data_IF_327872126629
#
_entry.id   IF_327872126629
#
_cell.length_a   1.000
_cell.length_b   1.000
_cell.length_c   1.000
_cell.angle_alpha   90.00
_cell.angle_beta   90.00
_cell.angle_gamma   90.00
#
_symmetry.space_group_name_H-M   'P 1'
#
loop_
_entity.id
_entity.type
_entity.pdbx_description
1 polymer ?
#
# COMPACT_ATOMS: atom_id res chain seq x y z
N UNK A 1 21.88 16.20 -27.02
CA UNK A 1 20.23 15.73 -27.10
C UNK A 1 19.87 16.36 -28.35
N UNK A 2 19.67 15.91 -29.61
CA UNK A 2 18.89 16.00 -30.64
C UNK A 2 16.84 16.19 -30.29
N UNK A 3 16.55 16.90 -30.37
CA UNK A 3 15.09 16.96 -30.03
C UNK A 3 14.64 18.43 -29.90
N UNK A 4 13.30 18.90 -30.59
CA UNK A 4 12.69 19.86 -30.09
C UNK A 4 11.83 19.96 -29.17
N UNK A 5 12.09 20.71 -27.66
CA UNK A 5 11.92 20.52 -26.44
C UNK A 5 11.09 21.36 -25.77
N UNK A 6 9.31 21.12 -25.42
CA UNK A 6 8.62 21.96 -24.66
C UNK A 6 8.15 21.44 -23.72
N UNK A 7 8.14 22.52 -23.07
CA UNK A 7 8.09 22.81 -21.41
C UNK A 7 6.87 23.49 -20.71
N UNK A 8 6.29 22.78 -19.81
CA UNK A 8 5.25 22.64 -19.18
C UNK A 8 5.78 23.31 -17.86
N UNK A 9 4.75 24.55 -17.80
CA UNK A 9 5.56 25.30 -16.86
C UNK A 9 6.45 26.44 -16.67
N UNK A 10 5.79 27.79 -16.80
CA UNK A 10 7.24 29.00 -16.97
C UNK A 10 7.60 29.60 -15.43
N UNK A 11 7.28 28.85 -14.91
CA UNK A 11 8.14 29.02 -13.21
C UNK A 11 9.38 29.03 -12.93
N UNK A 12 9.96 29.11 -12.05
CA UNK A 12 11.35 29.21 -11.68
C UNK A 12 11.86 28.00 -11.78
N UNK A 13 11.27 26.58 -12.25
CA UNK A 13 11.41 25.61 -11.97
C UNK A 13 11.74 25.40 -13.88
N UNK A 14 10.85 25.65 -14.60
CA UNK A 14 10.57 25.59 -15.79
C UNK A 14 11.59 26.53 -16.68
N UNK A 15 11.81 27.59 -15.93
CA UNK A 15 12.70 29.09 -16.60
C UNK A 15 14.45 28.38 -16.38
N UNK A 16 14.65 27.68 -15.24
CA UNK A 16 16.25 26.83 -14.91
C UNK A 16 16.00 25.65 -15.89
N UNK A 17 14.98 25.25 -15.88
CA UNK A 17 15.55 23.65 -16.65
C UNK A 17 15.54 23.92 -18.24
N UNK A 18 15.02 25.04 -19.04
CA UNK A 18 14.97 25.71 -20.31
C UNK A 18 16.85 26.27 -20.33
N UNK A 19 17.22 26.83 -19.33
CA UNK A 19 18.23 27.17 -19.16
C UNK A 19 19.53 26.28 -19.20
N UNK A 20 19.28 25.41 -18.40
CA UNK A 20 19.97 24.11 -18.80
C UNK A 20 19.99 23.60 -20.24
N UNK A 21 18.73 23.01 -20.40
CA UNK A 21 18.60 22.92 -21.80
C UNK A 21 19.67 23.19 -22.95
N UNK A 22 19.46 24.65 -22.69
CA UNK A 22 20.26 25.81 -23.52
C UNK A 22 21.67 25.73 -23.81
N UNK A 23 22.01 25.91 -22.54
CA UNK A 23 23.39 25.47 -21.76
C UNK A 23 23.87 23.84 -22.75
N UNK A 24 23.43 23.22 -22.70
CA UNK A 24 23.16 21.61 -23.41
C UNK A 24 23.55 21.22 -24.54
N UNK A 25 22.83 22.46 -25.47
CA UNK A 25 22.84 22.92 -26.76
C UNK A 25 21.54 22.04 -27.32
N UNK A 26 20.28 21.74 -26.39
CA UNK A 26 19.01 21.39 -26.83
C UNK A 26 18.27 22.42 -27.40
N UNK A 27 17.39 22.10 -28.22
CA UNK A 27 16.07 23.13 -28.46
C UNK A 27 15.03 23.56 -27.79
N UNK A 28 14.57 24.95 -27.54
CA UNK A 28 13.70 25.04 -26.42
C UNK A 28 12.78 25.41 -27.27
N UNK A 29 11.40 24.89 -27.67
CA UNK A 29 10.69 25.88 -28.56
C UNK A 29 10.12 26.59 -27.77
N UNK A 30 9.18 26.13 -27.22
CA UNK A 30 8.88 27.30 -25.69
C UNK A 30 8.17 26.81 -24.74
N UNK A 31 7.12 27.57 -24.20
CA UNK A 31 6.79 26.95 -22.73
C UNK A 31 4.78 26.88 -22.90
N UNK A 32 4.42 25.71 -21.79
CA UNK A 32 2.78 25.99 -21.75
C UNK A 32 2.62 26.20 -20.47
N UNK A 33 1.75 27.56 -19.93
CA UNK A 33 1.61 27.62 -18.80
C UNK A 33 -0.09 28.84 -18.99
N UNK A 34 -0.69 27.91 -17.67
CA UNK A 34 -1.92 28.49 -17.32
C UNK A 34 -2.13 30.04 -16.85
N UNK A 35 -1.08 30.53 -16.01
CA UNK A 35 -1.18 31.62 -15.59
C UNK A 35 -0.09 32.81 -15.99
N UNK A 36 1.04 32.19 -16.71
CA UNK A 36 2.11 33.37 -17.11
C UNK A 36 2.00 33.16 -18.60
N UNK A 37 1.83 34.71 -18.96
CA UNK A 37 1.99 35.26 -20.36
C UNK A 37 3.34 35.56 -20.83
N UNK A 38 3.71 35.23 -21.47
CA UNK A 38 5.19 35.54 -22.33
C UNK A 38 5.20 35.63 -24.15
N UNK A 39 6.32 35.87 -24.60
CA UNK A 39 6.62 36.10 -26.53
C UNK A 39 6.74 34.44 -26.46
N UNK A 40 7.39 34.04 -25.32
CA UNK A 40 7.70 31.72 -25.47
C UNK A 40 6.75 30.90 -25.00
N UNK A 41 5.25 31.72 -24.47
CA UNK A 41 4.16 30.78 -24.18
C UNK A 41 3.29 30.65 -25.63
N UNK A 42 3.30 29.19 -26.07
CA UNK A 42 3.11 28.81 -26.94
C UNK A 42 1.02 28.73 -26.91
N UNK A 43 0.78 28.76 -25.41
CA UNK A 43 -0.46 28.55 -25.04
C UNK A 43 -0.91 27.84 -23.90
N UNK A 44 -1.74 26.95 -23.61
CA UNK A 44 -2.25 26.78 -22.08
C UNK A 44 -1.69 25.25 -21.88
N UNK A 45 -1.84 24.37 -20.73
CA UNK A 45 -1.70 22.72 -20.78
C UNK A 45 -3.08 22.22 -21.22
N UNK A 46 -4.01 22.84 -22.03
CA UNK A 46 -5.28 21.86 -22.50
C UNK A 46 -4.34 21.83 -24.08
N UNK A 47 -3.46 22.71 -24.50
CA UNK A 47 -3.22 23.14 -25.93
C UNK A 47 -2.07 22.10 -26.69
N UNK A 48 -1.59 21.96 -25.19
CA UNK A 48 -0.27 20.59 -25.92
C UNK A 48 -0.40 20.17 -26.59
N UNK A 49 -1.44 19.19 -27.44
CA UNK A 49 -1.44 18.40 -28.75
C UNK A 49 -1.05 19.24 -29.66
N UNK A 50 -2.18 20.10 -29.85
CA UNK A 50 -2.01 21.09 -31.20
C UNK A 50 -0.61 21.75 -31.02
N UNK A 51 -0.43 22.10 -30.01
CA UNK A 51 1.34 22.90 -29.67
C UNK A 51 2.22 21.79 -30.55
N UNK A 52 2.56 20.59 -30.05
CA UNK A 52 3.30 19.21 -30.20
C UNK A 52 2.99 18.92 -31.71
N UNK A 53 1.37 19.00 -32.43
CA UNK A 53 1.59 19.03 -33.66
C UNK A 53 2.13 19.93 -34.36
N UNK A 54 1.72 21.14 -34.19
CA UNK A 54 2.34 22.63 -34.99
C UNK A 54 3.58 22.34 -34.63
N UNK A 55 4.42 22.26 -33.79
CA UNK A 55 5.60 22.99 -33.85
C UNK A 55 7.06 21.32 -33.80
N UNK A 56 6.13 20.06 -34.09
CA UNK A 56 6.75 18.85 -33.81
C UNK A 56 7.45 19.00 -32.92
N UNK A 57 7.08 18.77 -31.73
CA UNK A 57 7.89 19.14 -30.52
C UNK A 57 8.40 16.81 -30.22
N UNK A 58 9.73 16.71 -30.27
CA UNK A 58 9.97 15.83 -29.59
C UNK A 58 10.00 15.12 -28.37
N UNK A 59 9.97 16.18 -27.28
CA UNK A 59 10.03 15.69 -25.98
C UNK A 59 8.88 17.12 -25.03
N UNK A 60 8.51 16.42 -24.31
CA UNK A 60 7.78 17.64 -23.62
C UNK A 60 8.74 17.08 -22.14
N UNK A 61 8.69 18.49 -21.33
CA UNK A 61 9.13 18.28 -19.89
C UNK A 61 8.51 19.03 -18.92
N UNK A 62 7.03 18.38 -18.05
CA UNK A 62 6.68 18.94 -16.91
C UNK A 62 7.43 19.66 -15.80
N UNK A 63 7.20 20.65 -16.09
CA UNK A 63 8.11 21.14 -14.87
C UNK A 63 7.29 22.09 -14.08
N UNK A 64 6.23 21.97 -13.78
CA UNK A 64 5.14 22.23 -12.41
C UNK A 64 5.66 21.61 -11.22
N UNK A 65 7.05 21.17 -10.21
CA UNK A 65 6.94 20.54 -9.11
C UNK A 65 5.75 20.37 -8.08
N UNK A 66 5.31 21.78 -8.31
CA UNK A 66 4.27 21.86 -7.13
C UNK A 66 2.54 21.64 -7.74
N UNK A 67 2.67 21.10 -9.00
CA UNK A 67 0.90 20.77 -9.46
C UNK A 67 0.69 19.23 -8.75
N UNK A 68 -0.25 19.07 -8.44
CA UNK A 68 -0.64 18.02 -8.23
C UNK A 68 -0.46 16.30 -9.02
N UNK A 69 -0.80 15.41 -8.43
CA UNK A 69 -0.70 14.06 -9.85
C UNK A 69 -2.05 14.35 -10.06
N UNK A 70 -3.45 14.68 -9.70
CA UNK A 70 -4.50 14.24 -10.80
C UNK A 70 -4.23 15.44 -11.72
N UNK A 71 -3.63 17.04 -11.91
CA UNK A 71 -2.90 17.43 -12.63
C UNK A 71 -2.05 16.80 -13.90
N UNK A 72 -0.75 16.53 -13.28
CA UNK A 72 -0.33 15.62 -14.08
C UNK A 72 -0.72 14.47 -14.77
N UNK A 73 -1.67 13.65 -14.07
CA UNK A 73 -2.32 12.46 -15.23
C UNK A 73 -3.42 13.19 -16.38
N UNK A 74 -4.07 14.38 -16.14
CA UNK A 74 -4.97 14.88 -16.47
C UNK A 74 -3.97 15.23 -17.80
N UNK A 75 -2.92 16.15 -17.48
CA UNK A 75 -1.99 16.79 -18.52
C UNK A 75 -1.29 15.41 -19.52
N UNK A 76 -0.40 14.17 -19.11
CA UNK A 76 -0.56 13.02 -19.54
C UNK A 76 -1.71 12.29 -20.66
N UNK A 77 -2.18 12.43 -19.72
CA UNK A 77 -3.85 12.14 -20.70
C UNK A 77 -4.56 12.69 -21.50
N UNK A 78 -3.75 14.15 -22.13
CA UNK A 78 -4.30 15.58 -22.84
C UNK A 78 -3.42 14.93 -24.23
N UNK A 79 -2.19 14.32 -24.21
CA UNK A 79 -1.34 14.40 -25.44
C UNK A 79 -1.86 12.65 -26.21
N UNK A 80 -2.60 13.31 -27.13
CA UNK A 80 -2.71 12.24 -28.12
C UNK A 80 -1.85 11.75 -29.24
N UNK A 81 -0.42 12.47 -29.07
CA UNK A 81 0.66 12.04 -30.55
C UNK A 81 1.29 10.90 -29.24
N UNK A 82 1.49 9.50 -30.51
CA UNK A 82 2.25 8.76 -29.62
C UNK A 82 3.89 8.76 -30.28
N UNK A 83 4.44 10.18 -31.03
CA UNK A 83 5.72 10.35 -31.13
C UNK A 83 6.72 11.02 -30.03
N UNK A 84 5.70 11.49 -28.87
CA UNK A 84 6.21 12.77 -27.82
C UNK A 84 6.94 12.07 -26.93
N UNK A 85 8.35 11.88 -25.96
CA UNK A 85 8.42 11.18 -25.21
C UNK A 85 8.28 12.42 -23.97
N UNK A 86 8.00 11.98 -22.77
CA UNK A 86 7.64 12.65 -21.77
C UNK A 86 8.03 12.69 -20.30
N UNK A 87 8.74 13.69 -19.87
CA UNK A 87 9.46 13.54 -18.74
C UNK A 87 9.15 14.75 -18.18
N UNK A 88 8.88 14.17 -16.05
CA UNK A 88 8.83 15.21 -15.28
C UNK A 88 9.59 15.57 -14.28
N UNK A 89 9.29 17.08 -13.71
CA UNK A 89 10.00 17.46 -12.37
C UNK A 89 9.57 16.59 -11.10
N UNK A 90 10.30 15.56 -10.74
CA UNK A 90 9.68 15.05 -9.60
C UNK A 90 9.17 16.13 -8.27
N UNK A 91 8.09 15.35 -7.75
CA UNK A 91 7.58 16.42 -6.30
C UNK A 91 8.26 16.25 -5.14
N UNK A 92 10.14 15.64 -5.11
CA UNK A 92 10.42 15.67 -4.10
C UNK A 92 10.91 16.22 -3.06
N UNK A 93 11.27 16.53 -2.18
CA UNK A 93 11.58 17.54 -0.99
C UNK A 93 12.77 18.48 -1.27
N UNK A 94 13.62 17.66 -2.40
CA UNK A 94 15.51 17.70 -2.63
C UNK A 94 14.82 18.80 -3.61
N UNK A 95 13.73 18.37 -4.50
CA UNK A 95 13.43 19.15 -5.75
C UNK A 95 12.53 21.02 -5.23
N UNK A 96 11.57 20.28 -4.74
CA UNK A 96 10.76 21.24 -3.81
C UNK A 96 11.90 22.38 -3.45
N UNK A 97 13.09 22.08 -2.77
CA UNK A 97 13.84 23.58 -2.28
C UNK A 97 14.92 23.69 -2.60
N UNK A 98 15.23 23.35 -3.69
CA UNK A 98 16.08 23.89 -4.67
C UNK A 98 15.74 25.05 -5.36
N UNK A 99 16.78 25.69 -5.70
CA UNK A 99 16.32 27.17 -6.47
C UNK A 99 16.54 27.48 -7.88
N UNK A 100 17.33 26.34 -8.17
CA UNK A 100 17.55 25.70 -9.84
C UNK A 100 16.90 24.13 -10.12
N UNK A 101 16.73 24.02 -10.97
CA UNK A 101 16.34 22.55 -11.44
C UNK A 101 17.06 22.31 -12.80
N UNK A 102 17.78 21.27 -12.97
CA UNK A 102 18.63 20.55 -14.18
C UNK A 102 17.88 19.39 -15.22
N UNK A 103 18.31 19.37 -16.18
CA UNK A 103 17.98 17.99 -17.24
C UNK A 103 17.87 16.44 -16.27
N UNK A 104 18.84 16.66 -15.58
CA UNK A 104 19.32 15.49 -14.58
C UNK A 104 18.63 15.28 -13.28
N UNK A 105 17.68 16.41 -12.99
CA UNK A 105 16.86 15.85 -12.54
C UNK A 105 15.47 15.78 -13.00
N UNK A 106 15.08 15.28 -13.95
CA UNK A 106 14.00 14.90 -14.89
C UNK A 106 13.87 13.35 -14.43
N UNK A 107 12.50 12.61 -14.41
CA UNK A 107 12.45 11.27 -14.05
C UNK A 107 11.67 10.98 -15.22
N UNK A 108 11.35 9.80 -15.84
CA UNK A 108 10.25 9.49 -16.21
C UNK A 108 8.89 9.45 -15.43
N UNK A 109 7.84 9.41 -16.38
CA UNK A 109 6.30 9.18 -15.66
C UNK A 109 6.50 8.47 -14.69
N UNK A 110 6.49 8.59 -12.87
CA UNK A 110 6.55 7.21 -12.14
C UNK A 110 4.98 7.15 -11.72
N UNK A 111 4.66 5.90 -11.53
CA UNK A 111 3.61 5.46 -10.87
C UNK A 111 2.32 6.28 -9.86
N UNK A 112 3.51 6.59 -8.93
CA UNK A 112 3.07 7.95 -8.28
C UNK A 112 2.41 9.20 -8.80
N UNK A 113 3.11 9.53 -9.86
CA UNK A 113 2.27 10.39 -10.45
C UNK A 113 0.70 10.39 -11.12
N UNK A 114 1.06 8.89 -11.78
CA UNK A 114 -0.02 7.93 -12.24
C UNK A 114 -1.30 8.46 -11.54
N UNK A 115 -0.95 7.88 -10.20
CA UNK A 115 -1.94 6.84 -8.84
C UNK A 115 -2.75 8.70 -8.15
N UNK A 116 -1.84 9.45 -8.66
CA UNK A 116 -2.65 10.88 -7.87
C UNK A 116 -2.55 10.82 -6.14
N UNK A 117 -1.24 9.98 -5.74
CA UNK A 117 -1.21 10.18 -4.52
C UNK A 117 0.26 11.00 -3.71
N UNK A 118 -0.44 12.33 -2.98
CA UNK A 118 0.51 12.91 -2.39
C UNK A 118 1.45 12.27 -1.17
N UNK A 119 2.87 12.71 -1.34
CA UNK A 119 3.73 11.90 -0.21
C UNK A 119 3.06 12.47 1.30
N UNK A 120 3.03 11.42 2.29
CA UNK A 120 2.29 12.48 3.55
C UNK A 120 3.49 13.07 4.49
N UNK A 121 3.10 14.27 4.99
CA UNK A 121 4.07 15.08 5.96
C UNK A 121 4.68 13.98 7.27
N UNK A 122 5.35 13.32 7.16
CA UNK A 122 5.47 12.37 8.48
C UNK A 122 6.07 12.83 9.90
N UNK A 123 5.15 12.39 10.53
CA UNK A 123 4.83 12.81 11.96
C UNK A 123 5.88 11.83 12.40
N UNK A 124 7.28 11.92 12.72
CA UNK A 124 8.44 11.02 13.26
C UNK A 124 8.13 11.38 14.44
N UNK A 125 7.77 12.46 15.14
CA UNK A 125 8.28 12.55 16.61
C UNK A 125 6.91 11.83 17.31
N UNK A 126 5.62 10.94 16.84
CA UNK A 126 4.42 10.32 17.47
C UNK A 126 5.30 8.81 17.48
N UNK A 127 5.99 8.48 16.16
CA UNK A 127 6.30 7.24 15.96
C UNK A 127 7.53 6.84 17.03
N UNK A 128 8.74 8.04 17.31
CA UNK A 128 9.77 7.94 17.79
C UNK A 128 9.55 8.07 19.69
N UNK A 129 8.78 8.67 19.96
CA UNK A 129 8.20 8.63 21.14
C UNK A 129 7.16 7.37 21.35
N UNK A 130 6.54 6.68 20.43
CA UNK A 130 5.88 5.12 20.70
C UNK A 130 6.75 4.22 20.80
N UNK A 131 7.84 3.97 20.08
CA UNK A 131 8.89 3.21 19.84
C UNK A 131 9.82 3.11 20.79
N UNK A 132 10.71 4.17 21.06
CA UNK A 132 11.59 4.60 21.77
C UNK A 132 11.69 3.13 23.20
N UNK A 133 13.28 2.94 23.36
CA UNK A 133 13.16 1.85 24.22
C UNK A 133 11.96 0.41 24.03
N UNK A 134 11.02 0.63 23.38
CA UNK A 134 10.66 -0.46 22.86
C UNK A 134 11.41 -1.83 22.60
N UNK A 135 11.02 -3.34 22.75
CA UNK A 135 11.15 -4.24 22.47
C UNK A 135 10.36 -4.71 21.51
N UNK A 136 10.19 -4.57 20.15
CA UNK A 136 9.37 -4.75 19.08
C UNK A 136 9.64 -5.99 18.14
N UNK A 137 8.32 -6.78 17.92
CA UNK A 137 8.59 -8.28 17.27
C UNK A 137 7.83 -8.08 16.06
N UNK A 138 7.82 -7.86 14.85
CA UNK A 138 7.39 -7.88 13.73
C UNK A 138 7.06 -8.83 12.57
N UNK A 139 6.10 -9.45 13.06
CA UNK A 139 5.35 -11.54 11.79
C UNK A 139 5.57 -10.61 10.19
N UNK A 140 5.50 -11.35 9.46
CA UNK A 140 5.46 -11.29 8.06
C UNK A 140 6.80 -10.34 7.73
N UNK A 141 7.43 -10.80 8.25
CA UNK A 141 8.54 -9.24 8.58
C UNK A 141 9.13 -9.14 6.90
N UNK A 142 9.23 -10.25 6.37
CA UNK A 142 10.06 -9.99 4.73
C UNK A 142 9.00 -9.98 3.42
N UNK A 143 7.14 -9.76 4.15
CA UNK A 143 6.66 -8.90 3.20
C UNK A 143 6.94 -7.48 2.79
N UNK A 144 5.83 -7.02 1.65
CA UNK A 144 6.16 -5.60 1.47
C UNK A 144 5.72 -4.78 2.78
N UNK A 145 4.33 -5.10 3.37
CA UNK A 145 4.29 -4.02 4.64
C UNK A 145 5.53 -4.49 5.79
N UNK A 146 6.05 -5.22 6.45
CA UNK A 146 6.73 -5.95 7.29
C UNK A 146 8.47 -5.74 7.28
N UNK A 147 8.77 -5.67 5.74
CA UNK A 147 9.94 -5.35 5.76
C UNK A 147 9.86 -3.62 6.02
N UNK A 148 8.89 -2.94 4.95
CA UNK A 148 9.09 -1.57 5.64
C UNK A 148 8.64 -1.05 6.65
N UNK A 149 7.94 -1.60 7.26
CA UNK A 149 7.65 -1.13 8.69
C UNK A 149 8.63 -1.60 9.88
N UNK A 150 9.64 -2.54 9.70
CA UNK A 150 10.97 -2.85 10.06
C UNK A 150 11.63 -1.95 9.89
N UNK A 151 11.99 -1.57 9.03
CA UNK A 151 12.65 -0.45 8.84
C UNK A 151 12.27 1.11 9.53
N UNK A 152 11.04 1.16 9.35
CA UNK A 152 10.67 2.67 10.24
C UNK A 152 11.11 2.71 11.98
N UNK A 153 10.41 1.40 11.98
CA UNK A 153 10.82 0.44 13.49
C UNK A 153 12.27 1.18 14.04
N UNK A 154 12.91 0.56 13.03
CA UNK A 154 14.48 0.57 13.49
C UNK A 154 14.89 1.87 13.50
N UNK A 155 14.20 2.96 12.59
CA UNK A 155 14.57 4.27 12.56
C UNK A 155 14.16 5.17 13.57
N UNK A 156 13.27 4.44 14.02
CA UNK A 156 12.42 5.80 14.95
C UNK A 156 13.02 5.43 16.41
N UNK A 157 13.89 4.18 16.31
CA UNK A 157 14.97 4.11 17.75
C UNK A 157 14.44 3.33 19.01
N UNK A 158 13.75 2.30 18.14
CA UNK A 158 13.62 1.00 19.27
C UNK A 158 14.55 0.34 19.47
N UNK A 159 14.12 -0.59 20.88
CA UNK A 159 16.14 -0.73 21.63
C UNK A 159 15.99 -2.12 20.77
N UNK A 160 14.98 -2.97 20.44
CA UNK A 160 15.64 -4.46 20.00
C UNK A 160 14.02 -4.42 18.55
N UNK A 161 15.13 -5.13 17.78
CA UNK A 161 13.42 -5.63 16.61
C UNK A 161 13.61 -7.01 16.26
N UNK A 162 12.68 -7.53 16.27
CA UNK A 162 12.84 -9.22 16.15
C UNK A 162 11.84 -9.25 15.14
N UNK A 163 12.33 -9.60 13.89
CA UNK A 163 11.69 -9.55 12.39
C UNK A 163 11.82 -11.70 12.38
N UNK A 164 10.26 -12.02 12.33
CA UNK A 164 9.72 -13.25 11.86
C UNK A 164 9.14 -13.63 10.97
N UNK A 165 9.24 -14.18 9.59
CA UNK A 165 8.89 -14.38 8.69
C UNK A 165 9.07 -16.34 8.36
N UNK A 166 8.52 -16.76 7.68
CA UNK A 166 8.65 -18.14 7.40
C UNK A 166 9.43 -18.14 5.51
N UNK A 167 9.34 -17.15 4.71
CA UNK A 167 9.86 -17.33 3.62
C UNK A 167 11.12 -16.99 3.82
N UNK A 168 12.20 -17.77 3.86
CA UNK A 168 13.60 -17.41 4.06
C UNK A 168 14.27 -16.56 3.36
N UNK A 169 14.43 -17.01 2.25
CA UNK A 169 14.60 -16.10 1.00
C UNK A 169 14.56 -14.21 0.87
N UNK A 170 13.24 -14.38 1.60
CA UNK A 170 12.77 -12.75 1.70
C UNK A 170 13.54 -12.02 3.04
N UNK A 171 13.53 -13.34 4.15
CA UNK A 171 14.49 -12.33 5.18
C UNK A 171 16.00 -12.49 5.21
N UNK A 172 16.52 -12.82 3.58
CA UNK A 172 17.65 -12.86 3.26
C UNK A 172 17.90 -11.57 3.28
N UNK A 173 16.96 -11.13 2.19
CA UNK A 173 16.77 -9.74 1.27
C UNK A 173 16.55 -8.79 2.60
N UNK A 174 15.75 -8.90 3.27
CA UNK A 174 15.62 -8.56 4.77
C UNK A 174 17.11 -8.07 5.50
N UNK A 175 17.57 -8.96 5.50
CA UNK A 175 19.19 -9.30 6.60
C UNK A 175 19.89 -8.10 5.65
N UNK A 176 20.19 -8.49 4.44
CA UNK A 176 20.86 -7.37 3.72
C UNK A 176 20.50 -5.78 3.70
N UNK A 177 19.62 -5.81 3.64
CA UNK A 177 18.85 -4.01 3.22
C UNK A 177 18.77 -3.40 4.86
N UNK A 178 18.95 -4.35 6.12
CA UNK A 178 19.18 -3.97 7.05
C UNK A 178 20.80 -3.84 8.09
N UNK A 179 21.46 -4.16 6.72
CA UNK A 179 23.01 -4.43 7.11
C UNK A 179 23.72 -3.47 8.10
N UNK A 180 24.34 -3.85 9.25
CA UNK A 180 25.03 -2.78 10.01
C UNK A 180 24.06 -2.31 11.11
N UNK A 181 23.18 -2.63 11.37
CA UNK A 181 22.46 -2.45 12.49
C UNK A 181 21.97 -3.95 13.42
N UNK A 182 23.09 -3.09 14.75
CA UNK A 182 23.18 -4.62 15.48
C UNK A 182 21.91 -4.88 16.69
N UNK A 183 21.02 -4.29 16.66
CA UNK A 183 19.55 -4.13 17.13
C UNK A 183 18.34 -5.03 16.76
N UNK A 184 18.81 -5.40 15.22
CA UNK A 184 18.06 -6.38 14.98
C UNK A 184 18.17 -7.90 14.34
N UNK A 185 17.70 -8.74 14.99
CA UNK A 185 17.67 -10.37 14.78
C UNK A 185 16.34 -10.54 14.18
N UNK A 186 17.00 -11.46 13.31
CA UNK A 186 15.88 -12.49 12.17
C UNK A 186 15.81 -14.25 12.67
N UNK A 187 14.23 -14.49 12.68
CA UNK A 187 14.29 -15.73 12.68
C UNK A 187 13.10 -16.20 12.00
N UNK A 188 14.19 -17.14 11.18
CA UNK A 188 12.82 -18.04 9.99
C UNK A 188 11.81 -19.04 10.71
N UNK A 189 10.59 -18.64 11.02
CA UNK A 189 9.59 -19.23 11.65
C UNK A 189 8.05 -18.70 11.44
N UNK A 190 7.34 -19.84 11.61
CA UNK A 190 5.80 -19.87 10.52
C UNK A 190 4.78 -20.02 12.20
N UNK A 191 4.19 -18.56 11.86
CA UNK A 191 3.21 -17.97 12.95
C UNK A 191 2.19 -19.58 13.12
N UNK A 192 1.82 -20.25 12.34
CA UNK A 192 1.27 -21.38 12.35
C UNK A 192 1.54 -22.48 13.72
N UNK A 193 2.88 -22.54 14.16
CA UNK A 193 3.76 -23.57 14.33
C UNK A 193 3.81 -22.89 16.09
N UNK A 194 2.48 -23.30 16.90
CA UNK A 194 2.69 -22.67 18.11
C UNK A 194 3.89 -22.52 19.36
N UNK A 195 4.41 -24.04 19.04
CA UNK A 195 5.27 -24.08 20.17
C UNK A 195 6.77 -23.65 20.06
N UNK A 196 7.32 -23.23 18.47
CA UNK A 196 8.04 -22.36 18.16
C UNK A 196 7.60 -21.27 18.56
N UNK A 197 6.50 -20.35 18.03
CA UNK A 197 6.38 -19.27 18.45
C UNK A 197 6.22 -18.93 19.68
N UNK A 198 5.91 -19.76 20.63
CA UNK A 198 5.77 -19.40 22.29
C UNK A 198 7.15 -19.52 22.88
N UNK A 199 8.35 -20.37 21.99
CA UNK A 199 9.63 -20.24 22.41
C UNK A 199 9.96 -19.32 22.30
N UNK A 200 9.93 -18.26 20.70
CA UNK A 200 10.28 -17.23 20.33
C UNK A 200 10.25 -15.64 21.23
N UNK A 201 8.48 -15.99 21.39
CA UNK A 201 8.02 -14.81 22.24
C UNK A 201 8.39 -14.85 23.32
N UNK A 202 8.37 -15.72 24.24
CA UNK A 202 9.25 -16.24 25.65
C UNK A 202 10.38 -15.92 25.66
N UNK A 203 11.51 -15.74 24.50
CA UNK A 203 12.75 -15.48 24.78
C UNK A 203 12.81 -14.45 24.02
N UNK A 204 12.10 -13.56 23.45
CA UNK A 204 12.78 -12.42 23.23
C UNK A 204 11.54 -11.36 24.04
N UNK A 205 10.54 -11.63 24.31
CA UNK A 205 9.87 -10.28 25.70
C UNK A 205 9.04 -9.09 24.78
N UNK A 206 8.70 -9.66 23.64
CA UNK A 206 8.24 -7.81 23.10
C UNK A 206 7.26 -7.24 23.91
N UNK A 207 7.68 -5.85 24.13
CA UNK A 207 6.75 -5.15 24.24
C UNK A 207 5.88 -4.39 23.58
N UNK A 208 5.78 -4.96 22.35
CA UNK A 208 4.81 -4.37 20.80
C UNK A 208 5.10 -5.83 19.97
N UNK A 209 4.12 -6.25 19.22
CA UNK A 209 3.78 -7.40 18.04
C UNK A 209 3.03 -6.19 16.86
N UNK A 210 3.60 -6.09 15.74
CA UNK A 210 2.76 -5.76 14.88
C UNK A 210 2.89 -7.17 13.44
N UNK A 211 1.74 -7.49 13.63
CA UNK A 211 1.66 -8.86 13.20
C UNK A 211 0.71 -8.24 11.65
N UNK A 212 1.66 -8.23 10.57
CA UNK A 212 1.65 -8.65 9.26
C UNK A 212 1.85 -9.68 8.61
N UNK A 213 2.02 -10.55 8.99
CA UNK A 213 1.26 -12.42 8.48
C UNK A 213 0.23 -12.50 7.96
N UNK A 214 0.15 -12.88 6.98
CA UNK A 214 -1.08 -12.84 5.74
C UNK A 214 -0.94 -13.55 4.44
N UNK A 215 -1.40 -14.50 4.26
CA UNK A 215 -1.89 -14.79 2.52
C UNK A 215 -2.71 -13.61 2.61
N UNK A 216 -2.42 -12.76 1.09
CA UNK A 216 -3.06 -11.60 0.97
C UNK A 216 -4.21 -12.05 -0.66
N UNK A 217 -3.36 -13.05 -1.82
CA UNK A 217 -4.13 -13.09 -2.79
C UNK A 217 -5.46 -13.68 -3.32
N UNK A 218 -6.35 -12.80 -3.19
CA UNK A 218 -7.72 -13.17 -3.55
C UNK A 218 -7.80 -14.29 -4.45
N UNK A 219 -7.47 -14.32 -5.57
CA UNK A 219 -7.71 -15.59 -6.37
C UNK A 219 -7.06 -16.92 -5.86
N UNK A 220 -5.63 -17.22 -5.40
CA UNK A 220 -4.86 -18.18 -4.84
C UNK A 220 -5.78 -18.45 -3.50
N UNK A 221 -6.26 -17.43 -2.37
CA UNK A 221 -6.43 -18.01 -1.32
C UNK A 221 -8.61 -18.43 -1.56
N UNK A 222 -9.36 -18.04 -2.85
CA UNK A 222 -10.05 -18.53 -3.01
C UNK A 222 -9.99 -19.94 -3.47
N UNK A 223 -9.00 -20.41 -3.99
CA UNK A 223 -8.81 -21.65 -4.25
C UNK A 223 -8.24 -22.89 -3.28
N UNK A 224 -7.30 -21.97 -2.36
CA UNK A 224 -6.60 -22.24 -1.23
C UNK A 224 -7.28 -22.39 0.16
N UNK A 225 -8.85 -22.44 0.42
CA UNK A 225 -9.33 -22.19 1.72
C UNK A 225 -8.58 -22.89 3.00
N UNK A 226 -8.39 -23.62 2.95
CA UNK A 226 -7.62 -24.42 4.43
C UNK A 226 -6.68 -23.12 4.58
N UNK A 227 -5.69 -23.10 3.50
CA UNK A 227 -4.29 -22.59 3.91
C UNK A 227 -4.72 -20.70 4.23
N UNK A 228 -5.66 -20.36 3.99
CA UNK A 228 -5.82 -19.05 4.26
C UNK A 228 -6.33 -19.02 5.67
N UNK A 229 -7.44 -20.10 5.83
CA UNK A 229 -8.06 -20.16 7.30
C UNK A 229 -6.87 -20.49 8.70
N UNK A 230 -5.76 -21.27 7.58
CA UNK A 230 -4.94 -21.89 8.85
C UNK A 230 -3.76 -21.12 9.02
N UNK A 231 -3.06 -20.24 8.15
CA UNK A 231 -2.25 -19.22 8.12
C UNK A 231 -3.32 -17.62 8.50
N UNK A 232 -4.41 -17.19 8.43
CA UNK A 232 -4.69 -15.66 8.54
C UNK A 232 -5.05 -15.74 9.72
N UNK A 233 -6.39 -16.93 10.17
CA UNK A 233 -6.85 -17.04 11.45
C UNK A 233 -6.73 -17.71 12.51
N UNK A 234 -6.12 -18.97 12.34
CA UNK A 234 -5.11 -19.33 13.68
C UNK A 234 -3.86 -18.97 13.57
N UNK A 235 -3.18 -18.75 12.61
CA UNK A 235 -1.73 -17.80 12.62
C UNK A 235 -1.94 -16.71 13.28
N UNK A 236 -3.03 -16.00 13.48
CA UNK A 236 -2.99 -14.72 13.99
C UNK A 236 -3.62 -14.75 15.26
N UNK A 237 -4.45 -15.91 15.62
CA UNK A 237 -4.90 -16.39 16.86
C UNK A 237 -4.08 -16.74 17.78
N UNK A 238 -3.29 -17.75 17.38
CA UNK A 238 -2.24 -18.00 17.81
C UNK A 238 -0.97 -16.77 18.64
N UNK A 239 -0.85 -15.83 17.89
CA UNK A 239 -0.08 -14.95 17.97
C UNK A 239 -0.89 -13.35 18.93
N UNK A 240 -1.82 -13.80 19.04
CA UNK A 240 -3.02 -12.86 19.93
C UNK A 240 -2.76 -13.44 21.37
N UNK A 241 -3.33 -15.14 21.57
CA UNK A 241 -2.91 -15.49 22.77
C UNK A 241 -1.59 -15.43 23.03
N UNK A 242 -0.39 -15.69 22.62
CA UNK A 242 0.92 -15.58 23.17
C UNK A 242 0.98 -13.77 23.40
N UNK A 243 0.26 -12.98 22.85
CA UNK A 243 0.74 -11.73 23.48
C UNK A 243 0.03 -11.69 24.54
N UNK A 244 -0.84 -11.92 24.91
CA UNK A 244 -1.75 -12.05 26.07
C UNK A 244 -0.93 -12.86 27.28
N UNK A 245 -0.37 -13.90 26.87
CA UNK A 245 0.14 -15.06 27.86
C UNK A 245 1.41 -14.60 28.13
N UNK A 246 2.54 -13.35 27.75
CA UNK A 246 3.13 -12.73 28.37
C UNK A 246 3.09 -11.64 28.43
N UNK A 247 2.44 -11.18 28.42
CA UNK A 247 2.24 -9.81 28.62
C UNK A 247 2.55 -8.37 27.75
N UNK A 248 2.55 -8.61 26.09
CA UNK A 248 2.93 -7.71 25.53
C UNK A 248 1.51 -6.27 25.72
N UNK A 249 2.23 -5.37 25.72
CA UNK A 249 1.29 -3.83 25.64
C UNK A 249 0.78 -3.61 24.68
N UNK A 250 1.29 -3.81 23.35
CA UNK A 250 0.82 -3.50 22.47
C UNK A 250 0.58 -4.43 21.11
N UNK A 251 -0.60 -4.90 20.20
CA UNK A 251 -0.60 -6.10 19.56
C UNK A 251 -1.51 -5.34 18.40
N UNK A 252 -0.63 -4.68 17.43
CA UNK A 252 -1.32 -4.36 16.37
C UNK A 252 -1.55 -5.49 15.28
N UNK A 253 -2.71 -5.33 14.63
CA UNK A 253 -3.36 -6.32 13.71
C UNK A 253 -3.24 -5.70 12.14
N UNK A 254 -2.21 -6.29 11.22
CA UNK A 254 -2.36 -5.31 10.14
C UNK A 254 -3.60 -5.74 8.99
N UNK A 255 -4.58 -5.06 8.87
CA UNK A 255 -5.82 -5.64 8.03
C UNK A 255 -6.02 -5.34 6.69
N UNK A 256 -6.93 -4.84 6.19
CA UNK A 256 -7.64 -4.57 4.42
C UNK A 256 -8.58 -4.10 4.35
N UNK A 257 -9.15 -3.18 3.24
CA UNK A 257 -10.29 -2.70 3.10
C UNK A 257 -11.15 -3.98 2.81
N UNK A 258 -10.50 -5.43 2.51
CA UNK A 258 -11.36 -6.42 2.05
C UNK A 258 -11.88 -7.06 2.76
N UNK A 259 -11.39 -6.98 4.42
CA UNK A 259 -12.72 -7.25 5.53
C UNK A 259 -13.63 -6.75 5.58
N UNK A 260 -13.81 -5.84 4.91
CA UNK A 260 -15.54 -4.61 5.09
C UNK A 260 -15.99 -5.47 4.19
N UNK A 261 -17.43 -6.07 4.55
CA UNK A 261 -18.32 -6.79 3.83
C UNK A 261 -17.53 -7.83 2.90
N UNK A 262 -16.81 -8.69 3.47
CA UNK A 262 -16.03 -9.99 2.43
C UNK A 262 -16.77 -10.70 1.23
N UNK A 263 -16.59 -10.74 0.62
CA UNK A 263 -17.24 -11.86 -0.27
C UNK A 263 -15.84 -12.38 -1.73
N UNK A 264 -15.32 -12.54 -0.41
CA UNK A 264 -14.08 -13.87 -0.51
C UNK A 264 -13.23 -14.57 0.44
N UNK A 265 -13.06 -15.46 0.54
CA UNK A 265 -11.83 -16.08 1.59
C UNK A 265 -11.14 -15.37 2.15
N UNK A 266 -10.52 -14.70 1.39
CA UNK A 266 -9.28 -13.91 2.15
C UNK A 266 -9.70 -12.46 2.81
N UNK A 267 -10.19 -11.88 2.33
CA UNK A 267 -10.81 -10.81 3.24
C UNK A 267 -11.87 -11.15 4.13
N UNK A 268 -12.74 -12.34 4.33
CA UNK A 268 -13.28 -13.02 5.36
C UNK A 268 -12.18 -13.95 6.70
N UNK A 269 -10.94 -14.22 6.23
CA UNK A 269 -10.30 -14.27 6.89
C UNK A 269 -9.83 -13.11 7.69
N UNK A 270 -9.04 -12.12 6.92
CA UNK A 270 -8.89 -10.79 7.84
C UNK A 270 -10.13 -10.22 9.24
N UNK A 271 -11.43 -10.69 8.39
CA UNK A 271 -12.53 -10.19 9.15
C UNK A 271 -12.43 -10.64 9.94
N UNK A 272 -12.88 -12.03 10.37
CA UNK A 272 -12.84 -13.21 11.14
C UNK A 272 -11.22 -12.60 12.57
N UNK A 273 -10.05 -12.29 11.84
CA UNK A 273 -9.15 -11.92 12.51
C UNK A 273 -9.73 -10.08 13.47
N UNK A 274 -10.23 -9.47 13.17
CA UNK A 274 -10.60 -8.51 14.03
C UNK A 274 -11.22 -8.96 14.33
N UNK A 275 -12.25 -9.96 14.67
CA UNK A 275 -13.63 -10.24 15.19
C UNK A 275 -12.99 -10.80 16.61
N UNK A 276 -12.09 -11.59 15.91
CA UNK A 276 -10.79 -12.66 17.19
C UNK A 276 -10.56 -11.15 18.16
N UNK A 277 -9.95 -10.72 17.56
CA UNK A 277 -9.43 -9.51 18.60
C UNK A 277 -10.38 -8.81 19.14
N UNK A 278 -11.51 -8.39 18.33
CA UNK A 278 -12.01 -8.08 19.47
C UNK A 278 -12.80 -8.56 20.87
N UNK A 279 -12.99 -10.23 20.16
CA UNK A 279 -13.26 -10.74 21.76
C UNK A 279 -12.46 -11.29 22.49
N UNK A 280 -11.15 -10.92 22.19
CA UNK A 280 -10.17 -11.43 23.44
C UNK A 280 -9.77 -10.08 23.76
N UNK A 281 -9.94 -8.37 23.39
CA UNK A 281 -9.73 -7.82 24.15
C UNK A 281 -10.87 -7.12 25.12
N UNK A 282 -10.98 -8.04 26.15
CA UNK A 282 -11.14 -7.63 27.41
C UNK A 282 -11.11 -6.84 27.97
N UNK A 283 -11.47 -6.03 29.25
CA UNK A 283 -10.85 -5.10 30.18
C UNK A 283 -10.04 -5.60 31.22
N UNK A 284 -10.03 -6.91 31.80
CA UNK A 284 -8.74 -7.18 32.69
C UNK A 284 -7.52 -7.60 31.70
N UNK A 285 -7.72 -7.22 30.42
CA UNK A 285 -6.05 -8.04 29.76
C UNK A 285 -5.34 -6.51 29.57
N UNK A 286 -4.12 -6.98 30.04
CA UNK A 286 -2.96 -6.15 29.82
C UNK A 286 -2.60 -5.69 28.73
N UNK A 287 -3.03 -6.42 27.39
CA UNK A 287 -2.43 -6.33 26.20
C UNK A 287 -3.45 -5.44 25.44
N UNK A 288 -3.13 -4.24 24.59
CA UNK A 288 -3.99 -3.32 24.23
C UNK A 288 -4.12 -4.31 22.71
N UNK A 289 -5.05 -4.09 22.11
CA UNK A 289 -5.33 -4.50 20.94
C UNK A 289 -6.03 -3.86 19.78
N UNK A 290 -4.91 -3.60 18.43
CA UNK A 290 -5.66 -3.08 17.68
C UNK A 290 -5.45 -2.95 16.57
N UNK A 291 -6.32 -2.98 15.53
CA UNK A 291 -6.42 -3.23 13.51
C UNK A 291 -6.24 -2.09 12.61
N UNK A 292 -5.62 -2.10 11.73
CA UNK A 292 -5.36 -1.02 10.50
C UNK A 292 -5.79 -1.92 9.69
N UNK A 293 -6.83 -0.92 9.04
CA UNK A 293 -7.71 -1.30 8.02
C UNK A 293 -6.61 -0.42 6.32
N UNK A 294 -6.25 -0.56 5.47
CA UNK A 294 -6.23 0.01 4.17
C UNK A 294 -5.81 -0.64 2.69
N UNK A 295 -6.38 0.19 2.04
CA UNK A 295 -6.91 -0.54 0.53
C UNK A 295 -5.38 -1.05 -0.28
N UNK A 296 -4.89 -0.71 -1.67
CA UNK A 296 -4.30 -1.53 -2.83
C UNK A 296 -2.71 -0.58 -2.09
N UNK A 297 -1.51 -1.55 -1.66
CA UNK A 297 -0.48 -0.14 -1.39
C UNK A 297 0.53 -1.03 -2.89
N UNK A 298 0.86 0.40 -3.57
CA UNK A 298 1.77 0.58 -4.77
C UNK A 298 2.56 -0.36 -4.75
N UNK A 299 3.44 -0.94 -5.44
CA UNK A 299 4.57 -1.99 -5.71
C UNK A 299 4.42 -2.91 -4.72
N UNK A 300 3.45 -3.60 -4.43
CA UNK A 300 3.64 -4.49 -3.56
C UNK A 300 3.96 -5.68 -4.23
N UNK A 301 4.38 -6.79 -3.78
CA UNK A 301 4.60 -7.71 -4.31
C UNK A 301 3.10 -8.63 -4.76
N UNK A 302 3.08 -8.75 -6.42
CA UNK A 302 2.08 -8.97 -7.05
C UNK A 302 1.18 -8.19 -6.89
N UNK A 303 1.50 -7.04 -6.50
CA UNK A 303 0.37 -5.94 -7.53
C UNK A 303 0.49 -5.91 -8.80
N UNK A 304 -0.68 -4.61 -8.91
CA UNK A 304 -1.42 -4.75 -10.53
C UNK A 304 -0.48 -3.94 -11.28
N UNK A 305 0.48 -3.30 -10.33
CA UNK A 305 1.58 -2.12 -11.24
C UNK A 305 2.77 -3.23 -11.50
N UNK A 306 2.95 -4.47 -10.73
CA UNK A 306 4.27 -5.46 -10.84
C UNK A 306 4.13 -6.65 -12.36
N UNK A 307 2.25 -6.45 -11.91
CA UNK A 307 1.73 -7.46 -13.67
C UNK A 307 1.62 -6.25 -14.43
N UNK A 308 1.48 -4.68 -14.29
CA UNK A 308 1.69 -4.31 -15.64
C UNK A 308 3.02 -4.25 -16.41
N UNK A 309 4.11 -3.49 -15.09
CA UNK A 309 5.46 -3.88 -15.67
C UNK A 309 5.89 -5.22 -16.52
N UNK A 310 5.63 -5.96 -15.98
CA UNK A 310 5.85 -7.51 -16.64
C UNK A 310 5.63 -7.88 -17.86
N UNK A 311 4.26 -7.26 -18.22
CA UNK A 311 3.17 -7.22 -18.90
C UNK A 311 4.00 -6.46 -20.11
N UNK A 312 4.27 -4.86 -20.22
CA UNK A 312 4.95 -4.08 -20.85
C UNK A 312 6.80 -5.04 -21.04
N UNK A 313 6.80 -5.40 -20.35
CA UNK A 313 8.64 -5.77 -20.62
C UNK A 313 8.37 -7.39 -21.99
N UNK A 314 7.18 -8.18 -21.72
CA UNK A 314 6.67 -8.80 -22.66
C UNK A 314 6.18 -8.52 -24.09
N UNK A 315 5.71 -6.76 -23.91
CA UNK A 315 5.63 -6.55 -25.42
C UNK A 315 3.85 -6.65 -25.63
N UNK A 316 3.08 -6.69 -24.05
CA UNK A 316 1.67 -6.35 -23.89
C UNK A 316 1.14 -7.79 -23.97
N UNK A 317 -0.23 -7.87 -24.14
CA UNK A 317 -0.97 -6.89 -23.62
C UNK A 317 -1.17 -6.33 -22.40
N UNK A 318 -1.72 -5.37 -22.00
CA UNK A 318 -1.88 -4.90 -19.99
C UNK A 318 -3.18 -5.90 -20.01
N UNK A 319 -3.38 -6.44 -19.22
CA UNK A 319 -4.99 -7.17 -18.56
C UNK A 319 -5.23 -6.20 -18.01
N UNK A 320 -6.75 -5.87 -17.72
CA UNK A 320 -7.54 -5.29 -16.80
C UNK A 320 -8.90 -5.92 -16.63
N UNK A 321 -9.46 -6.56 -15.55
CA UNK A 321 -10.39 -7.36 -15.39
C UNK A 321 -12.03 -6.88 -15.71
N UNK A 322 -11.93 -5.66 -15.49
CA UNK A 322 -13.43 -4.85 -15.96
C UNK A 322 -13.45 -3.74 -16.05
N UNK A 323 -13.88 -2.66 -17.19
CA UNK A 323 -13.48 -1.20 -17.19
C UNK A 323 -13.61 -0.63 -16.10
N UNK A 324 -14.30 -0.42 -15.71
CA UNK A 324 -15.54 -0.14 -13.92
C UNK A 324 -14.69 -0.30 -13.09
N UNK A 325 -13.79 -1.55 -12.87
CA UNK A 325 -12.85 -1.48 -11.60
C UNK A 325 -12.05 -0.51 -10.99
N UNK A 326 -12.64 -0.32 -9.63
CA UNK A 326 -11.47 0.73 -8.74
C UNK A 326 -10.98 0.30 -8.13
N UNK A 327 -9.72 0.79 -7.82
CA UNK A 327 -8.94 0.30 -6.12
C UNK A 327 -8.32 1.84 -5.65
N UNK A 328 -8.68 1.66 -4.52
CA UNK A 328 -7.75 2.62 -3.41
C UNK A 328 -6.37 2.24 -3.45
N UNK A 329 -5.21 3.43 -3.36
CA UNK A 329 -4.03 3.25 -3.30
C UNK A 329 -3.37 4.04 -2.58
N UNK A 330 -2.12 3.44 -2.38
CA UNK A 330 -1.53 4.28 -0.90
C UNK A 330 0.02 3.86 -1.44
N UNK A 331 0.94 4.38 -1.10
CA UNK A 331 2.63 3.84 -0.97
C UNK A 331 2.73 3.23 0.59
N UNK A 332 3.84 2.11 -0.19
CA UNK A 332 4.29 1.29 1.21
C UNK A 332 4.62 2.40 2.59
N UNK A 333 5.38 3.18 2.07
CA UNK A 333 6.53 4.10 3.35
C UNK A 333 4.46 4.81 4.08
N UNK A 334 4.02 5.31 3.47
CA UNK A 334 2.27 6.07 3.92
C UNK A 334 1.93 4.45 4.55
N UNK A 335 1.67 3.71 4.22
CA UNK A 335 0.97 2.57 4.86
C UNK A 335 1.42 2.50 6.56
N UNK A 336 2.98 2.31 6.18
CA UNK A 336 3.75 1.55 7.32
C UNK A 336 3.75 2.45 8.24
N UNK A 337 3.86 3.77 7.93
CA UNK A 337 4.23 4.81 9.06
C UNK A 337 3.07 5.19 9.72
N UNK A 338 1.52 5.23 9.25
CA UNK A 338 0.49 5.45 9.30
C UNK A 338 0.12 4.25 10.42
N UNK A 339 0.42 2.85 9.94
CA UNK A 339 0.32 1.92 10.82
C UNK A 339 0.87 1.99 12.62
N UNK A 340 2.02 2.28 12.20
CA UNK A 340 2.92 2.97 13.43
C UNK A 340 2.07 4.39 14.19
N UNK A 341 1.75 4.96 13.56
CA UNK A 341 0.81 6.39 14.43
C UNK A 341 -0.22 5.82 14.87
N UNK A 342 -1.00 4.89 14.43
CA UNK A 342 -2.35 4.13 14.36
C UNK A 342 -1.71 3.39 15.68
N UNK A 343 -1.14 2.82 16.02
CA UNK A 343 -0.58 1.72 17.42
C UNK A 343 -0.48 2.73 18.45
N UNK A 344 0.49 4.24 18.05
CA UNK A 344 0.24 4.91 19.03
C UNK A 344 -0.74 5.63 19.42
N UNK A 345 -1.98 6.01 18.67
CA UNK A 345 -3.72 6.93 18.74
C UNK A 345 -4.14 5.67 19.62
N UNK A 346 -4.17 4.45 18.88
CA UNK A 346 -5.14 3.29 19.28
C UNK A 346 -5.50 3.47 21.16
N UNK A 347 -6.58 2.95 21.69
CA UNK A 347 -7.20 2.48 22.57
C UNK A 347 -7.68 1.12 22.24
N UNK A 348 -7.91 0.23 23.49
CA UNK A 348 -7.94 -1.35 23.27
C UNK A 348 -9.72 -1.76 22.22
N UNK A 349 -9.07 -2.90 21.45
CA UNK A 349 -10.42 -2.98 20.47
C UNK A 349 -10.70 -2.02 19.28
N UNK A 350 -9.76 -0.47 19.12
CA UNK A 350 -10.11 0.14 18.22
C UNK A 350 -9.49 -0.78 16.63
N UNK A 351 -10.63 -0.15 15.45
CA UNK A 351 -10.33 -0.57 14.33
C UNK A 351 -9.67 1.00 13.41
N UNK A 352 -8.99 0.94 13.03
CA UNK A 352 -8.30 2.04 12.26
C UNK A 352 -8.77 1.93 10.83
N UNK A 353 -8.91 3.04 10.43
CA UNK A 353 -9.19 2.88 8.64
C UNK A 353 -8.24 4.16 8.31
N UNK A 354 -6.99 3.77 7.09
CA UNK A 354 -5.97 4.66 7.16
C UNK A 354 -6.93 6.04 5.69
N UNK A 355 -6.37 7.42 5.38
CA UNK A 355 -7.01 7.37 4.36
C UNK A 355 -6.39 7.37 3.23
N UNK A 356 -7.17 6.91 2.23
CA UNK A 356 -7.15 6.45 1.01
C UNK A 356 -7.12 7.19 -0.30
N UNK A 357 -7.73 8.44 0.08
CA UNK A 357 -7.74 9.39 -0.81
C UNK A 357 -8.97 8.96 -1.79
N UNK A 358 -9.16 9.08 -2.99
CA UNK A 358 -10.03 9.07 -4.25
C UNK A 358 -9.79 7.84 -4.52
N UNK A 359 -10.52 6.55 -5.28
CA UNK A 359 -10.42 5.36 -5.62
C UNK A 359 -9.88 5.86 -7.51
N UNK A 360 -9.30 5.08 -7.96
CA UNK A 360 -8.25 5.27 -8.95
C UNK A 360 -8.88 4.11 -10.00
N UNK A 361 -9.24 4.16 -11.13
CA UNK A 361 -9.50 3.30 -11.87
C UNK A 361 -8.60 2.47 -12.75
N UNK A 362 -9.08 1.28 -12.60
CA UNK A 362 -7.56 0.44 -13.27
C UNK A 362 -7.07 0.68 -14.76
N UNK A 363 -8.51 1.11 -15.71
CA UNK A 363 -8.28 0.73 -16.81
C UNK A 363 -7.39 2.31 -17.17
N UNK A 364 -7.59 3.56 -16.45
CA UNK A 364 -7.37 4.52 -16.81
C UNK A 364 -5.97 4.84 -16.25
N UNK A 365 -5.26 3.80 -15.38
CA UNK A 365 -4.21 3.38 -14.59
C UNK A 365 -3.33 2.85 -15.93
N UNK A 366 -3.77 1.76 -16.36
CA UNK A 366 -3.51 0.87 -17.66
C UNK A 366 -3.04 1.73 -18.75
N UNK A 367 -3.95 2.37 -19.35
CA UNK A 367 -3.61 3.42 -20.17
C UNK A 367 -2.87 4.73 -20.19
N UNK A 368 -2.46 5.13 -19.57
CA UNK A 368 -1.76 6.24 -18.87
C UNK A 368 -0.29 5.80 -18.94
N UNK A 369 -0.55 4.00 -18.25
CA UNK A 369 0.73 3.66 -18.31
C UNK A 369 1.73 3.14 -19.83
N UNK A 370 0.59 2.78 -20.96
CA UNK A 370 0.55 2.78 -22.08
C UNK A 370 1.17 3.70 -22.58
N UNK A 371 0.52 5.05 -22.88
CA UNK A 371 1.28 6.24 -22.86
C UNK A 371 2.36 6.60 -22.43
N UNK A 372 2.60 6.41 -21.36
CA UNK A 372 4.23 6.67 -20.80
C UNK A 372 5.06 5.83 -21.21
N UNK A 373 4.41 4.99 -21.50
CA UNK A 373 6.19 3.61 -22.32
C UNK A 373 6.28 3.49 -23.34
N UNK A 374 5.26 2.49 -24.31
CA UNK A 374 4.89 2.40 -25.16
C UNK A 374 3.67 2.52 -25.49
N UNK A 375 3.25 3.80 -26.67
CA UNK A 375 1.98 3.88 -26.81
C UNK A 375 1.07 2.41 -27.75
N UNK A 376 1.96 1.47 -28.55
CA UNK A 376 1.56 0.53 -29.39
C UNK A 376 0.89 -0.60 -28.45
N UNK A 377 1.13 -0.55 -27.11
CA UNK A 377 0.43 -1.75 -26.29
C UNK A 377 -0.97 -1.67 -25.95
N UNK A 378 -1.45 -3.04 -26.52
CA UNK A 378 -3.37 -2.79 -25.94
C UNK A 378 -3.44 -3.37 -24.74
N UNK A 379 -4.32 -2.88 -24.04
CA UNK A 379 -5.68 -3.64 -23.41
C UNK A 379 -6.59 -4.68 -23.15
N UNK A 380 -6.35 -5.75 -22.91
CA UNK A 380 -7.14 -6.92 -23.13
C UNK A 380 -8.21 -6.85 -21.76
N UNK A 381 -9.64 -7.05 -22.17
CA UNK A 381 -10.33 -6.76 -20.75
C UNK A 381 -10.66 -8.89 -20.17
N UNK A 382 -10.12 -8.94 -19.21
CA UNK A 382 -10.32 -10.58 -19.14
C UNK A 382 -10.99 -11.14 -18.18
N UNK A 383 -12.65 -10.25 -17.58
CA UNK A 383 -13.42 -10.52 -17.37
C UNK A 383 -13.00 -10.38 -15.54
N UNK A 384 -13.96 -10.15 -14.30
CA UNK A 384 -13.59 -10.23 -12.91
C UNK A 384 -13.27 -12.04 -12.79
N UNK A 385 -12.66 -12.12 -11.70
CA UNK A 385 -11.89 -12.82 -11.28
C UNK A 385 -13.05 -13.43 -10.14
N UNK A 386 -12.99 -14.65 -9.86
CA UNK A 386 -14.30 -15.06 -8.32
C UNK A 386 -13.51 -14.32 -7.20
N UNK A 387 -14.43 -13.82 -6.57
CA UNK A 387 -13.98 -13.06 -5.33
C UNK A 387 -13.64 -12.02 -5.58
N UNK A 388 -13.15 -11.45 -6.63
CA UNK A 388 -12.89 -10.22 -6.67
C UNK A 388 -14.30 -8.99 -6.55
N UNK A 389 -13.90 -7.84 -6.22
CA UNK A 389 -15.48 -6.75 -6.15
C UNK A 389 -15.32 -5.74 -7.13
N UNK A 390 -16.11 -5.21 -7.42
CA UNK A 390 -16.22 -3.66 -8.64
C UNK A 390 -15.69 -3.04 -7.89
N UNK A 391 -15.84 -2.86 -6.83
CA UNK A 391 -15.57 -1.35 -5.66
C UNK A 391 -14.95 -1.77 -4.06
N UNK A 392 -13.77 -1.31 -3.99
CA UNK A 392 -13.94 -1.50 -2.13
C UNK A 392 -13.92 -0.66 -1.71
N UNK A 393 -14.62 -0.79 -0.29
CA UNK A 393 -15.15 -0.06 0.80
C UNK A 393 -14.37 -0.14 1.88
N UNK A 394 -14.30 0.98 2.72
CA UNK A 394 -13.12 0.91 3.82
C UNK A 394 -13.76 0.90 5.55
N UNK A 395 -15.18 0.94 5.21
CA UNK A 395 -15.80 1.04 6.31
C UNK A 395 -17.66 0.26 5.99
N UNK A 396 -17.89 -0.53 7.33
CA UNK A 396 -19.52 -0.73 6.84
C UNK A 396 -20.77 0.30 6.84
N UNK A 397 -20.33 1.53 7.40
CA UNK A 397 -20.88 2.76 7.67
C UNK A 397 -20.50 3.61 7.67
N UNK A 398 -20.14 4.63 6.41
CA UNK A 398 -19.23 5.88 6.61
C UNK A 398 -19.54 6.56 7.93
N UNK A 399 -20.69 6.95 8.14
CA UNK A 399 -21.25 7.69 9.58
C UNK A 399 -20.67 7.26 10.92
N UNK A 400 -19.98 5.98 11.18
CA UNK A 400 -18.98 5.90 12.31
C UNK A 400 -17.97 5.88 12.26
N UNK A 401 -17.19 6.66 11.10
CA UNK A 401 -15.94 6.82 10.94
C UNK A 401 -15.60 7.98 11.34
N UNK A 402 -14.63 7.97 12.49
CA UNK A 402 -14.07 8.92 13.69
C UNK A 402 -12.75 9.72 12.70
N UNK A 403 -12.99 11.22 12.98
CA UNK A 403 -11.16 11.57 12.85
C UNK A 403 -10.63 11.29 14.18
N UNK A 404 -9.48 10.87 14.09
CA UNK A 404 -8.29 11.46 15.00
C UNK A 404 -7.58 12.50 14.89
N UNK A 405 -6.82 12.83 16.04
CA UNK A 405 -6.02 13.74 15.95
C UNK A 405 -5.13 13.51 14.71
N UNK A 406 -4.60 12.40 14.07
CA UNK A 406 -4.11 12.25 12.89
C UNK A 406 -5.05 12.38 11.31
N UNK A 407 -4.42 13.83 10.63
CA UNK A 407 -5.94 13.83 9.50
C UNK A 407 -6.18 12.82 8.34
N UNK A 408 -5.18 11.91 8.15
CA UNK A 408 -5.01 10.66 7.58
C UNK A 408 -5.41 9.26 8.17
N UNK A 409 -5.62 9.06 9.45
CA UNK A 409 -6.51 8.36 10.73
C UNK A 409 -7.41 8.23 10.95
N UNK A 410 -8.17 7.23 10.60
CA UNK A 410 -9.73 7.35 11.27
C UNK A 410 -9.94 5.82 12.07
N UNK A 411 -10.84 6.11 13.21
CA UNK A 411 -11.07 5.09 13.86
C UNK A 411 -12.82 4.45 13.84
N UNK A 412 -12.86 3.70 13.28
CA UNK A 412 -14.25 3.09 13.44
C UNK A 412 -14.98 2.69 14.42
N UNK A 413 -16.08 3.26 15.18
CA UNK A 413 -16.93 2.71 16.39
C UNK A 413 -17.57 1.91 16.04
N UNK A 414 -18.19 1.13 16.77
CA UNK A 414 -19.49 0.65 17.31
C UNK A 414 -19.67 -0.60 15.89
N UNK A 415 -18.85 -0.96 15.33
CA UNK A 415 -19.04 -2.27 14.32
C UNK A 415 -20.26 -3.32 14.87
N UNK A 416 -20.80 -4.14 13.75
CA UNK A 416 -22.06 -4.96 14.07
C UNK A 416 -21.88 -5.50 15.23
N UNK A 417 -22.68 -5.81 16.27
CA UNK A 417 -22.57 -6.51 17.60
C UNK A 417 -22.44 -7.90 17.06
N UNK A 418 -22.11 -8.82 18.20
CA UNK A 418 -22.21 -9.89 18.05
C UNK A 418 -21.75 -10.79 19.14
N UNK A 419 -22.31 -12.44 19.17
CA UNK A 419 -21.82 -13.18 20.55
C UNK A 419 -20.89 -13.64 20.37
N UNK A 420 -19.90 -12.73 21.29
CA UNK A 420 -18.34 -13.00 21.36
C UNK A 420 -18.56 -14.73 22.05
N UNK A 421 -18.64 -15.10 22.66
CA UNK A 421 -18.34 -16.04 22.83
C UNK A 421 -18.09 -16.88 22.18
N UNK A 422 -19.65 -17.06 21.58
CA UNK A 422 -20.57 -18.00 20.87
C UNK A 422 -19.48 -18.45 19.10
N UNK A 423 -19.11 -17.07 18.71
CA UNK A 423 -18.50 -17.08 17.60
C UNK A 423 -16.76 -17.50 18.22
N UNK A 424 -16.46 -17.36 19.18
CA UNK A 424 -14.97 -17.84 19.25
C UNK A 424 -15.25 -19.27 19.59
N UNK A 425 -15.90 -20.01 19.60
CA UNK A 425 -16.32 -21.51 19.58
C UNK A 425 -16.10 -21.92 18.49
N UNK A 426 -17.33 -20.57 17.63
CA UNK A 426 -17.28 -21.92 16.22
C UNK A 426 -15.80 -21.34 15.61
N UNK A 427 -15.47 -20.45 15.46
CA UNK A 427 -13.87 -20.33 14.97
C UNK A 427 -12.69 -21.82 15.79
N UNK A 428 -12.96 -21.93 16.79
CA UNK A 428 -11.78 -22.99 17.23
C UNK A 428 -12.82 -24.27 16.97
N UNK A 429 -13.87 -24.31 16.70
CA UNK A 429 -14.43 -25.78 15.77
C UNK A 429 -13.84 -25.68 14.64
N UNK A 430 -13.90 -24.72 13.47
CA UNK A 430 -13.78 -24.66 12.08
C UNK A 430 -11.64 -24.85 12.14
N UNK A 431 -11.05 -24.41 13.19
CA UNK A 431 -9.97 -24.31 12.78
C UNK A 431 -9.40 -25.88 13.64
N UNK A 432 -10.10 -27.08 14.52
CA UNK A 432 -9.53 -28.33 14.41
C UNK A 432 -9.57 -28.63 13.62
N UNK A 433 -11.09 -28.50 12.78
CA UNK A 433 -10.78 -29.75 11.47
C UNK A 433 -10.19 -28.91 10.51
N UNK A 434 -9.79 -28.00 10.06
CA UNK A 434 -9.12 -27.30 9.22
C UNK A 434 -7.52 -27.75 9.24
N UNK A 435 -7.01 -27.76 10.67
CA UNK A 435 -5.33 -27.90 11.12
C UNK A 435 -5.93 -29.23 10.89
N UNK A 436 -5.87 -30.35 11.32
CA UNK A 436 -6.24 -31.82 10.75
C UNK A 436 -6.60 -32.30 9.39
N UNK A 437 -6.70 -31.08 8.84
CA UNK A 437 -6.83 -31.58 7.40
C UNK A 437 -8.56 -32.23 6.97
N UNK A 438 -9.43 -32.50 8.64
CA UNK A 438 -10.73 -32.97 8.19
C UNK A 438 -11.75 -32.79 7.54
N UNK A 439 -10.96 -31.63 7.08
CA UNK A 439 -12.21 -31.11 6.02
C UNK A 439 -12.13 -30.78 4.91
N UNK A 440 -12.87 -30.47 3.20
CA UNK A 440 -12.62 -30.09 2.35
C UNK A 440 -12.66 -28.54 2.13
N UNK A 441 -11.56 -27.98 0.86
CA UNK A 441 -11.80 -26.61 0.95
C UNK A 441 -13.06 -25.99 0.62
N UNK A 442 -13.96 -27.08 0.02
CA UNK A 442 -15.65 -26.18 -0.12
C UNK A 442 -16.36 -26.55 1.10
N UNK A 443 -15.84 -27.72 1.61
CA UNK A 443 -17.09 -27.69 3.34
C UNK A 443 -16.37 -26.76 3.97
N UNK A 444 -14.82 -26.38 3.55
CA UNK A 444 -14.37 -25.16 4.54
C UNK A 444 -14.98 -24.21 4.62
N UNK A 445 -15.61 -23.47 3.35
CA UNK A 445 -16.67 -22.15 2.67
C UNK A 445 -17.57 -22.87 3.48
N UNK A 446 -18.40 -23.69 2.98
CA UNK A 446 -19.74 -23.72 3.96
C UNK A 446 -19.58 -23.70 5.78
N UNK A 447 -18.46 -23.96 6.02
CA UNK A 447 -18.97 -23.12 7.25
C UNK A 447 -18.33 -21.42 7.87
N UNK A 448 -17.60 -21.21 6.86
CA UNK A 448 -17.56 -19.95 6.75
C UNK A 448 -18.91 -19.58 6.49
N UNK A 449 -19.52 -19.65 5.11
CA UNK A 449 -21.10 -19.42 5.59
C UNK A 449 -22.19 -19.26 6.48
N UNK A 450 -21.60 -20.91 6.77
CA UNK A 450 -22.72 -20.67 8.26
C UNK A 450 -22.11 -19.96 9.54
N UNK A 451 -20.94 -19.04 9.62
CA UNK A 451 -20.37 -18.06 10.46
C UNK A 451 -21.14 -16.84 9.84
N UNK A 452 -22.10 -17.23 8.81
CA UNK A 452 -22.41 -15.63 8.08
C UNK A 452 -21.45 -14.70 6.67
N UNK A 453 -20.68 -15.21 6.76
CA UNK A 453 -19.97 -14.71 5.58
C UNK A 453 -20.27 -15.38 4.57
N UNK A 454 -20.39 -14.17 3.04
CA UNK A 454 -20.27 -14.69 1.81
C UNK A 454 -19.04 -14.96 0.88
N UNK A 455 -18.43 -16.22 0.81
CA UNK A 455 -17.63 -16.81 0.23
C UNK A 455 -17.77 -17.55 -0.92
#
# INVERSE_FOLDING_TARGET
MTGRILIVGRGTAGMTLAADVRRRGGEVVGFLDDHVEGDDVLGTLRDVDAVVAAEAIDLVYFAIPTADSAKVREFINSISSDAVDIAIVPRTYDILSKETVAIDDLTDVDVLDLVGREPVKHNVVVAQQFLAGKRVLVTGAAGSIGSRLTRHIVTAGAAEVLCVDWWENGMFYLDQSLAGRENVQLRVADVKNQANMAAIVGEFQPDIIFHAAAYKHVPLMQSNTLEAINNNVWGSLNMMRLAIDHGVQNFVYVSTDKAVNPVNVMGTTKRIGEMLMESLAADDIATRFTAVRFGNVIESNGSVMQIFRSQIAKGGPLTVTDPEVTRFFMTIDEASQLIIQSAALGENSDIFVLDMGEPVRILDLAQSLIRAVDPRLQIEITGMRPGEKMFEELSYEPDRVERTANQKIFVVRGEKEFDRPAFVRAVDALLQRTLAYAITHDGAKDELRALGFTV
#
